data_IF_546854551194
#
_entry.id   IF_546854551194
#
_cell.length_a   1.000
_cell.length_b   1.000
_cell.length_c   1.000
_cell.angle_alpha   90.00
_cell.angle_beta   90.00
_cell.angle_gamma   90.00
#
_symmetry.space_group_name_H-M   'P 1'
#
loop_
_entity.id
_entity.type
_entity.pdbx_description
1 polymer ?
#
# COMPACT_ATOMS: atom_id res chain seq x y z
N UNK A 1 -3.17 -8.54 -15.12
CA UNK A 1 -3.98 -7.71 -14.67
C UNK A 1 -3.39 -7.20 -13.66
N UNK A 2 -3.40 -6.00 -13.35
CA UNK A 2 -2.34 -5.30 -12.67
C UNK A 2 -3.28 -4.81 -11.01
N UNK A 3 -2.61 -5.10 -9.59
CA UNK A 3 -3.14 -4.67 -8.88
C UNK A 3 -2.45 -3.10 -8.64
N UNK A 4 -3.23 -2.11 -8.12
CA UNK A 4 -3.10 -1.28 -7.44
C UNK A 4 -3.15 -0.72 -5.58
N UNK A 5 -2.77 -0.17 -5.51
CA UNK A 5 -2.62 0.92 -4.06
C UNK A 5 -2.43 1.93 -3.70
N UNK A 6 -3.75 2.91 -3.57
CA UNK A 6 -3.36 4.12 -3.26
C UNK A 6 -2.82 4.82 -2.08
N UNK A 7 -1.88 5.47 -2.19
CA UNK A 7 -1.04 5.65 -0.56
C UNK A 7 -2.63 6.85 0.16
N UNK A 8 -3.24 7.49 -0.43
CA UNK A 8 -4.52 8.06 -0.15
C UNK A 8 -5.64 7.21 1.01
N UNK A 9 -5.62 6.15 0.15
CA UNK A 9 -6.95 4.92 1.03
C UNK A 9 -6.08 4.08 2.29
N UNK A 10 -4.69 4.49 2.11
CA UNK A 10 -4.25 3.88 3.81
C UNK A 10 -3.67 4.76 4.59
N UNK A 11 -3.49 6.08 4.12
CA UNK A 11 -2.91 7.03 5.05
C UNK A 11 -3.75 8.39 4.32
N UNK A 12 -4.94 9.36 5.13
CA UNK A 12 -6.09 9.80 4.30
C UNK A 12 -5.24 11.06 4.65
N UNK A 13 -4.89 11.41 5.86
CA UNK A 13 -3.93 12.27 6.54
C UNK A 13 -2.81 13.02 5.75
N UNK A 14 -2.40 11.92 5.21
CA UNK A 14 -1.12 12.59 4.29
C UNK A 14 -1.53 13.01 3.12
N UNK A 15 -1.40 13.90 2.43
CA UNK A 15 -1.66 14.20 0.97
C UNK A 15 -0.87 13.60 -0.54
N UNK A 16 -0.88 12.22 0.11
CA UNK A 16 0.06 12.04 -1.27
C UNK A 16 -0.60 11.44 -2.19
N UNK A 17 -0.25 11.47 -3.30
CA UNK A 17 -0.96 11.22 -4.55
C UNK A 17 0.19 10.39 -5.20
N UNK A 18 0.72 8.81 -3.99
CA UNK A 18 1.43 8.04 -4.17
C UNK A 18 0.68 6.70 -5.01
N UNK A 19 1.14 5.68 -5.81
CA UNK A 19 0.29 4.56 -6.20
C UNK A 19 1.18 3.61 -7.02
N UNK A 20 1.10 2.56 -5.60
CA UNK A 20 1.89 1.28 -5.98
C UNK A 20 1.02 0.10 -6.82
N UNK A 21 1.62 0.02 -7.70
CA UNK A 21 1.40 -1.08 -8.90
C UNK A 21 2.04 -2.49 -8.63
N UNK A 22 2.05 -3.42 -8.95
CA UNK A 22 2.14 -4.52 -9.35
C UNK A 22 1.34 -5.73 -9.64
N UNK A 23 2.12 -6.38 -9.91
CA UNK A 23 1.27 -7.77 -11.12
C UNK A 23 0.55 -8.67 -10.14
N UNK A 24 0.74 -8.88 -8.86
CA UNK A 24 -0.19 -9.62 -7.81
C UNK A 24 0.02 -8.64 -6.66
N UNK A 25 -1.02 -9.45 -5.46
CA UNK A 25 -1.04 -8.78 -4.04
C UNK A 25 0.39 -8.74 -3.46
N UNK A 26 1.32 -9.99 -3.46
CA UNK A 26 2.06 -10.34 -2.74
C UNK A 26 3.13 -9.38 -3.19
N UNK A 27 3.32 -8.61 -4.57
CA UNK A 27 4.29 -7.84 -5.36
C UNK A 27 3.95 -6.31 -4.49
N UNK A 28 2.99 -5.92 -4.90
CA UNK A 28 2.24 -4.51 -4.01
C UNK A 28 2.48 -4.52 -2.99
N UNK A 29 2.12 -5.56 -2.27
CA UNK A 29 2.54 -5.69 -0.23
C UNK A 29 4.10 -5.77 -0.14
N UNK A 30 4.73 -5.43 -1.20
CA UNK A 30 6.30 -5.92 -1.03
C UNK A 30 6.77 -4.40 -1.38
N UNK A 31 6.45 -3.28 -1.96
CA UNK A 31 6.62 -2.09 -2.57
C UNK A 31 6.01 -1.39 -0.99
N UNK A 32 4.63 -1.79 -1.03
CA UNK A 32 3.94 -1.33 0.22
C UNK A 32 5.51 -0.68 1.61
N UNK A 33 5.76 -2.21 1.81
CA UNK A 33 6.58 -2.24 2.83
C UNK A 33 7.94 -1.43 2.86
N UNK A 34 8.27 -0.93 1.88
CA UNK A 34 9.53 0.08 1.38
C UNK A 34 8.61 1.24 1.54
N UNK A 35 7.60 1.79 0.99
CA UNK A 35 6.93 2.32 1.18
C UNK A 35 6.68 3.14 2.96
N UNK A 36 5.92 2.17 3.58
CA UNK A 36 5.98 1.98 5.14
C UNK A 36 7.04 2.85 5.78
N UNK A 37 8.48 2.04 5.49
CA UNK A 37 9.42 2.10 6.10
C UNK A 37 9.86 3.62 5.46
N UNK A 38 9.41 4.53 4.51
CA UNK A 38 10.25 5.84 4.39
C UNK A 38 9.38 6.75 4.98
N UNK A 39 7.73 5.99 5.27
CA UNK A 39 7.22 7.42 5.87
C UNK A 39 6.86 7.08 7.61
N UNK A 40 7.81 6.53 7.63
CA UNK A 40 8.01 6.01 9.29
C UNK A 40 6.49 5.16 10.32
N UNK A 41 6.06 4.35 9.07
CA UNK A 41 4.81 3.48 9.33
C UNK A 41 5.47 2.54 10.17
N UNK A 42 4.75 2.01 11.10
CA UNK A 42 4.97 0.79 12.11
C UNK A 42 4.45 -0.36 10.87
N UNK A 43 5.31 -1.25 10.50
CA UNK A 43 5.00 -2.42 9.51
C UNK A 43 4.42 -3.46 10.82
N UNK A 44 3.18 -3.67 11.17
CA UNK A 44 2.27 -4.49 11.65
C UNK A 44 1.08 -5.25 11.12
N UNK A 45 0.41 -6.42 11.62
CA UNK A 45 -0.83 -7.38 11.13
C UNK A 45 -1.61 -6.36 10.85
N UNK A 46 -1.82 -5.36 11.81
CA UNK A 46 -2.77 -4.21 11.67
C UNK A 46 -2.62 -3.54 10.21
N UNK A 47 -0.97 -3.00 9.63
CA UNK A 47 -1.26 -2.12 8.96
C UNK A 47 -1.32 -2.64 7.52
N UNK A 48 -0.55 -4.35 7.31
CA UNK A 48 -0.87 -5.48 6.19
C UNK A 48 -2.27 -5.55 6.06
N UNK A 49 -2.63 -5.20 6.74
CA UNK A 49 -4.56 -6.03 6.84
C UNK A 49 -4.95 -4.55 5.98
N UNK A 50 -4.37 -3.31 6.33
CA UNK A 50 -5.19 -2.30 5.71
C UNK A 50 -4.15 -2.64 4.16
N UNK A 51 -3.63 -2.71 3.99
CA UNK A 51 -2.60 -2.14 3.06
C UNK A 51 -3.53 -3.29 2.02
N UNK A 52 -3.63 -5.24 2.35
CA UNK A 52 -4.23 -6.28 1.55
C UNK A 52 -5.73 -5.46 1.06
N UNK A 53 -6.79 -4.75 2.08
CA UNK A 53 -8.01 -4.57 1.67
C UNK A 53 -7.97 -3.39 0.88
N UNK A 54 -7.12 -2.36 0.64
CA UNK A 54 -6.97 -1.46 0.35
C UNK A 54 -6.94 -1.48 -1.75
N UNK A 55 -6.10 -3.23 -2.04
CA UNK A 55 -5.52 -3.37 -2.75
C UNK A 55 -6.70 -3.58 -3.82
N UNK A 56 -6.47 -2.98 -4.95
CA UNK A 56 -7.96 -3.04 -6.05
C UNK A 56 -7.56 -3.50 -7.38
N UNK A 57 -8.14 -3.93 -8.31
CA UNK A 57 -7.94 -4.52 -9.54
C UNK A 57 -7.82 -3.51 -10.74
N UNK A 58 -6.32 -3.13 -11.35
CA UNK A 58 -6.89 -1.62 -12.36
C UNK A 58 -7.22 -2.40 -13.67
#
# INVERSE_FOLDING_TARGET
>A
MLKVLYCSKINPSSKCNHVIRGSTVKEVLRKAGTYALEHDLTLGPELLQKFENAIEDE
#
